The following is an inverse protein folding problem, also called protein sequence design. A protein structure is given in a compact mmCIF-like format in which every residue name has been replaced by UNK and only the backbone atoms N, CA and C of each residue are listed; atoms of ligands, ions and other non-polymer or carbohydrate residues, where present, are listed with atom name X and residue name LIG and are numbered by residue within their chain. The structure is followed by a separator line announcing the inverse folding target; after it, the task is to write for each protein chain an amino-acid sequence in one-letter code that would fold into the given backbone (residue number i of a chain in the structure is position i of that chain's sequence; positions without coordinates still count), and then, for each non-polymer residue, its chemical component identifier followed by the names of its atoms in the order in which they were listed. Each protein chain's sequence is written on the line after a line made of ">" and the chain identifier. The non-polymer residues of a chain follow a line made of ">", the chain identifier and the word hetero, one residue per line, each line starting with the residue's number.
data_IF_739901146169
#
_entry.id   IF_739901146169
#
_cell.length_a   1.000
_cell.length_b   1.000
_cell.length_c   1.000
_cell.angle_alpha   90.00
_cell.angle_beta   90.00
_cell.angle_gamma   90.00
#
_symmetry.space_group_name_H-M   'P 1'
#
loop_
_entity.id
_entity.type
_entity.pdbx_description
1 polymer ?
#
# COMPACT_ATOMS: atom_id res chain seq x y z
N UNK A 1 -35.46 5.13 41.42
CA UNK A 1 -34.75 4.85 42.59
C UNK A 1 -33.48 3.88 41.88
N UNK A 2 -32.34 3.91 41.89
CA UNK A 2 -31.13 3.33 41.79
C UNK A 2 -31.17 2.21 41.25
N UNK A 3 -30.82 1.38 40.31
CA UNK A 3 -30.64 -0.12 40.62
C UNK A 3 -28.14 0.06 40.20
N UNK A 4 -28.09 0.11 41.50
CA UNK A 4 -26.29 0.07 41.21
C UNK A 4 -25.54 -0.79 41.14
N UNK A 5 -24.79 -1.49 40.43
CA UNK A 5 -23.40 -1.95 39.86
C UNK A 5 -22.93 -3.22 40.85
N UNK A 6 -22.73 -4.55 40.76
CA UNK A 6 -21.75 -5.17 41.04
C UNK A 6 -22.01 -5.49 42.45
N UNK A 7 -21.77 -6.99 42.69
CA UNK A 7 -20.26 -7.91 43.28
C UNK A 7 -21.17 -9.41 42.98
N UNK A 8 -20.29 -10.41 42.46
CA UNK A 8 -20.60 -11.37 42.66
C UNK A 8 -18.83 -11.77 42.73
N UNK A 9 -18.21 -12.09 44.25
CA UNK A 9 -17.03 -12.71 44.37
C UNK A 9 -17.00 -14.24 44.90
N UNK A 10 -16.84 -15.18 44.03
CA UNK A 10 -15.47 -16.18 44.90
C UNK A 10 -16.59 -17.85 45.68
N UNK A 11 -16.67 -18.82 45.24
CA UNK A 11 -16.48 -19.86 45.46
C UNK A 11 -16.65 -21.13 44.38
N UNK A 12 -15.64 -21.82 44.49
CA UNK A 12 -14.90 -22.90 45.32
C UNK A 12 -13.71 -23.31 44.39
N UNK A 13 -12.80 -23.97 44.97
CA UNK A 13 -11.45 -25.07 44.83
C UNK A 13 -12.31 -26.07 44.74
N UNK A 14 -12.13 -27.45 44.17
CA UNK A 14 -11.78 -28.30 44.29
C UNK A 14 -11.15 -29.07 43.58
N UNK A 15 -10.15 -29.56 43.52
CA UNK A 15 -8.81 -30.14 43.53
C UNK A 15 -9.12 -32.01 43.04
N UNK A 16 -8.93 -32.39 41.75
CA UNK A 16 -8.57 -33.97 41.63
C UNK A 16 -7.98 -34.16 40.38
N UNK A 17 -7.22 -34.72 41.04
CA UNK A 17 -5.78 -35.23 40.49
C UNK A 17 -6.07 -36.18 39.84
N UNK A 18 -6.17 -36.35 38.13
CA UNK A 18 -6.13 -37.43 37.54
C UNK A 18 -4.76 -37.41 36.86
N UNK A 19 -4.17 -37.97 36.62
CA UNK A 19 -2.62 -38.25 35.92
C UNK A 19 -3.09 -39.06 34.34
N UNK A 20 -3.37 -38.03 33.55
CA UNK A 20 -3.24 -38.98 31.98
C UNK A 20 -1.76 -38.26 31.53
N UNK A 21 -0.61 -39.41 31.32
CA UNK A 21 0.49 -38.88 30.42
C UNK A 21 -0.33 -38.78 28.72
N UNK A 22 -0.55 -37.49 28.43
CA UNK A 22 0.30 -37.26 27.00
C UNK A 22 1.57 -36.67 27.00
N UNK A 23 2.22 -37.60 25.97
CA UNK A 23 3.30 -36.79 25.23
C UNK A 23 3.02 -35.91 24.33
N UNK A 24 3.28 -34.71 24.87
CA UNK A 24 3.50 -33.01 24.41
C UNK A 24 4.82 -33.19 23.70
N UNK A 25 4.95 -33.38 23.08
CA UNK A 25 5.59 -32.64 21.58
C UNK A 25 5.39 -31.39 21.97
N UNK A 26 6.02 -30.77 23.00
CA UNK A 26 6.56 -29.17 23.13
C UNK A 26 7.34 -28.88 22.28
N UNK A 27 7.03 -28.48 20.87
CA UNK A 27 7.63 -27.73 20.21
C UNK A 27 8.60 -26.87 20.97
N UNK A 28 9.59 -27.15 20.56
CA UNK A 28 10.71 -25.90 21.51
C UNK A 28 10.30 -24.83 20.25
N UNK A 29 9.93 -23.78 21.18
CA UNK A 29 9.76 -22.51 20.57
C UNK A 29 10.78 -21.77 19.94
N UNK A 30 11.36 -22.08 18.74
CA UNK A 30 12.27 -21.34 18.76
C UNK A 30 12.41 -19.72 19.34
N UNK A 31 13.40 -19.25 19.41
CA UNK A 31 13.54 -17.85 20.02
C UNK A 31 12.68 -17.12 18.90
N UNK A 32 11.52 -16.46 19.48
CA UNK A 32 10.94 -15.52 18.51
C UNK A 32 12.30 -14.47 18.08
N UNK A 33 12.56 -14.78 16.75
CA UNK A 33 13.60 -13.61 16.22
C UNK A 33 12.31 -12.51 16.23
N UNK A 34 12.93 -10.92 16.64
CA UNK A 34 11.81 -10.08 16.44
C UNK A 34 11.94 -9.71 15.01
N UNK A 35 10.72 -10.05 14.93
CA UNK A 35 10.20 -9.64 13.39
C UNK A 35 10.26 -8.25 13.24
N UNK A 36 10.87 -7.68 12.28
CA UNK A 36 11.18 -6.56 11.94
C UNK A 36 9.74 -5.76 11.90
N UNK A 37 9.51 -4.59 12.76
CA UNK A 37 8.50 -4.09 12.74
C UNK A 37 8.17 -3.46 11.26
N UNK A 38 6.93 -4.00 10.43
CA UNK A 38 5.79 -3.65 9.44
C UNK A 38 5.29 -2.73 9.31
N UNK A 39 5.50 -1.43 8.49
CA UNK A 39 5.13 -0.28 8.11
C UNK A 39 3.66 -0.87 7.53
N UNK A 40 2.81 0.40 7.47
CA UNK A 40 1.50 0.67 7.04
C UNK A 40 1.29 1.70 5.98
N UNK A 41 0.65 1.10 4.77
CA UNK A 41 0.40 2.00 3.69
C UNK A 41 -0.63 2.65 3.51
N UNK A 42 -0.82 4.06 3.61
CA UNK A 42 -2.60 4.24 3.04
C UNK A 42 -2.00 4.91 1.36
N UNK A 43 -3.30 4.30 0.74
CA UNK A 43 -3.08 4.30 -0.57
C UNK A 43 -5.01 5.30 -1.41
N UNK A 44 -4.74 6.39 -1.38
CA UNK A 44 -6.09 6.93 -1.41
C UNK A 44 -6.17 6.96 -3.15
N UNK A 45 -7.21 7.40 -3.27
CA UNK A 45 -7.75 7.43 -5.34
C UNK A 45 -8.64 8.49 -5.18
N UNK A 46 -8.50 9.72 -5.42
CA UNK A 46 -9.54 10.92 -5.66
C UNK A 46 -9.73 10.61 -7.41
N UNK A 47 -11.09 10.32 -7.21
CA UNK A 47 -11.69 10.12 -8.44
C UNK A 47 -12.28 11.59 -9.23
N UNK A 48 -11.59 12.51 -9.67
CA UNK A 48 -12.07 13.49 -9.92
C UNK A 48 -13.72 13.69 -10.74
N UNK A 49 -14.66 14.73 -10.17
CA UNK A 49 -15.37 15.25 -11.17
C UNK A 49 -15.22 15.11 -12.60
N UNK A 50 -15.91 14.52 -13.83
CA UNK A 50 -15.43 14.74 -14.72
C UNK A 50 -15.93 16.58 -15.36
N UNK A 51 -14.61 17.26 -15.81
CA UNK A 51 -14.86 18.31 -16.02
C UNK A 51 -14.35 19.51 -15.11
N UNK A 52 -14.49 18.87 -13.84
CA UNK A 52 -13.13 19.84 -12.47
C UNK A 52 -11.43 19.83 -12.74
N UNK A 53 -11.69 21.01 -12.40
CA UNK A 53 -9.57 21.33 -12.83
C UNK A 53 -9.05 20.20 -11.57
N UNK A 54 -8.38 19.81 -12.51
CA UNK A 54 -7.08 19.26 -11.96
C UNK A 54 -6.12 20.33 -10.55
N UNK A 55 -6.20 21.33 -10.77
CA UNK A 55 -5.52 22.52 -10.59
C UNK A 55 -5.82 22.38 -8.97
N UNK A 56 -7.69 22.56 -8.44
CA UNK A 56 -7.72 22.56 -7.35
C UNK A 56 -7.70 21.42 -6.43
N UNK A 57 -7.26 20.30 -6.72
CA UNK A 57 -7.00 18.79 -6.32
C UNK A 57 -5.37 19.01 -5.82
N UNK A 58 -4.96 19.30 -6.81
CA UNK A 58 -3.48 20.24 -6.64
C UNK A 58 -2.81 21.00 -5.60
N UNK A 59 -3.52 21.86 -6.05
CA UNK A 59 -3.06 23.25 -4.79
C UNK A 59 -3.57 22.44 -3.79
N UNK A 60 -4.73 21.80 -3.37
CA UNK A 60 -4.54 21.54 -1.82
C UNK A 60 -3.52 20.60 -1.70
N UNK A 61 -3.44 19.68 -2.69
CA UNK A 61 -2.38 18.39 -1.64
C UNK A 61 -0.97 19.01 -1.82
N UNK A 62 -0.85 20.15 -2.89
CA UNK A 62 1.01 20.48 -2.71
C UNK A 62 0.87 21.37 -1.82
N UNK A 63 -0.07 22.41 -1.33
CA UNK A 63 -0.28 23.46 -0.56
C UNK A 63 -0.58 23.28 0.89
N UNK A 64 -1.55 22.17 1.38
CA UNK A 64 -2.06 22.05 2.66
C UNK A 64 -1.79 20.76 3.21
N UNK A 65 -1.82 19.85 2.19
CA UNK A 65 -2.02 18.23 2.52
C UNK A 65 -0.57 17.53 3.15
N UNK A 66 0.58 17.74 2.18
CA UNK A 66 1.65 17.20 2.06
C UNK A 66 2.62 18.13 3.21
N UNK A 67 2.36 19.34 3.47
CA UNK A 67 3.19 19.86 4.60
C UNK A 67 2.44 19.63 5.89
N UNK A 68 1.19 19.19 6.15
CA UNK A 68 0.58 18.67 7.27
C UNK A 68 0.87 17.51 7.51
N UNK A 69 1.03 16.74 6.52
CA UNK A 69 2.06 14.94 6.67
C UNK A 69 3.21 15.51 7.00
N UNK A 70 4.25 16.17 6.77
CA UNK A 70 5.80 16.16 6.62
C UNK A 70 5.81 17.26 8.46
N UNK A 71 4.83 17.66 8.51
CA UNK A 71 4.71 18.12 9.96
C UNK A 71 4.93 17.37 11.10
N UNK A 72 3.86 16.69 10.84
CA UNK A 72 3.73 15.15 11.74
C UNK A 72 4.18 13.96 11.62
N UNK A 73 5.71 14.04 10.87
CA UNK A 73 6.67 13.72 10.38
C UNK A 73 6.14 12.06 9.34
N UNK A 74 5.40 12.37 8.78
CA UNK A 74 4.84 11.36 7.72
C UNK A 74 5.20 11.46 6.23
N UNK A 75 5.69 10.48 5.82
CA UNK A 75 6.58 10.71 4.89
C UNK A 75 7.15 9.40 4.05
N UNK A 76 7.72 9.03 3.22
CA UNK A 76 7.38 10.13 1.88
C UNK A 76 6.39 9.62 1.68
N UNK A 77 5.16 11.11 0.57
CA UNK A 77 4.11 10.75 0.19
C UNK A 77 4.62 10.96 -1.27
N UNK A 78 3.70 9.66 -2.16
CA UNK A 78 3.59 9.47 -3.85
C UNK A 78 2.15 10.41 -4.16
N UNK A 79 2.59 11.24 -5.04
CA UNK A 79 1.17 11.59 -5.64
C UNK A 79 1.46 11.31 -7.30
N UNK A 80 0.48 10.11 -7.76
CA UNK A 80 0.77 9.97 -9.40
C UNK A 80 -0.79 10.17 -9.97
N UNK A 81 -0.31 10.05 -11.80
CA UNK A 81 -1.47 9.96 -12.91
C UNK A 81 -1.02 9.40 -13.19
N UNK A 82 -2.06 8.50 -13.71
CA UNK A 82 -1.84 7.26 -14.72
C UNK A 82 -1.29 7.71 -16.45
N UNK A 83 -0.90 6.81 -16.87
CA UNK A 83 -0.47 6.95 -18.77
C UNK A 83 -0.82 5.69 -18.90
N UNK A 84 -1.44 5.47 -20.34
CA UNK A 84 -1.56 4.62 -21.54
C UNK A 84 0.07 4.50 -21.71
N UNK A 85 0.60 2.84 -21.83
CA UNK A 85 1.59 2.43 -22.24
C UNK A 85 1.72 1.43 -23.28
N UNK A 86 2.17 2.25 -24.86
CA UNK A 86 2.77 1.09 -25.50
C UNK A 86 4.34 0.48 -25.32
N UNK A 87 4.10 -1.44 -24.72
CA UNK A 87 5.25 -1.77 -24.68
C UNK A 87 5.71 -1.86 -25.90
N UNK A 88 5.52 -2.14 -27.45
CA UNK A 88 5.82 -2.09 -28.50
C UNK A 88 7.10 -0.77 -28.78
N UNK A 89 6.37 0.35 -29.00
CA UNK A 89 6.78 1.56 -29.09
C UNK A 89 7.41 2.01 -27.70
N UNK A 90 7.21 1.76 -26.27
CA UNK A 90 8.03 2.17 -25.70
C UNK A 90 7.80 3.61 -25.14
N UNK A 91 6.31 3.78 -25.44
CA UNK A 91 5.71 5.21 -25.27
C UNK A 91 4.72 5.17 -24.25
N UNK A 92 4.70 6.29 -23.62
CA UNK A 92 3.36 6.47 -22.48
C UNK A 92 2.56 7.89 -22.63
N UNK A 93 1.20 7.88 -23.20
CA UNK A 93 0.59 9.04 -22.93
C UNK A 93 -0.30 9.04 -21.63
N UNK A 94 -0.57 10.57 -21.39
CA UNK A 94 -1.63 10.74 -20.32
C UNK A 94 -2.99 10.03 -20.28
N UNK A 95 -2.89 9.29 -19.23
CA UNK A 95 -4.91 8.48 -19.50
C UNK A 95 -5.66 9.31 -18.96
N UNK A 96 -6.44 9.95 -19.47
CA UNK A 96 -7.71 10.52 -19.24
C UNK A 96 -8.85 10.14 -18.11
N UNK A 97 -9.59 10.46 -17.65
CA UNK A 97 -10.47 9.66 -16.65
C UNK A 97 -10.07 9.45 -15.51
N UNK A 98 -8.71 9.44 -15.40
CA UNK A 98 -8.41 8.30 -13.87
C UNK A 98 -8.28 9.17 -12.79
N UNK A 99 -7.75 8.41 -11.61
CA UNK A 99 -7.90 9.08 -9.93
C UNK A 99 -6.29 9.62 -10.20
N UNK A 100 -6.41 10.72 -9.45
CA UNK A 100 -4.92 10.91 -8.37
C UNK A 100 -4.62 10.28 -7.42
N UNK A 101 -3.89 9.84 -7.74
CA UNK A 101 -3.42 8.26 -6.45
C UNK A 101 -1.93 9.07 -5.46
N UNK A 102 -2.75 9.09 -4.16
CA UNK A 102 -1.74 9.10 -3.03
C UNK A 102 -1.20 8.30 -2.00
N UNK A 103 -0.41 7.87 -1.96
CA UNK A 103 0.35 6.91 -1.50
C UNK A 103 1.14 7.65 -0.33
N UNK A 104 0.69 7.26 1.01
CA UNK A 104 1.67 7.55 2.37
C UNK A 104 2.04 6.75 3.16
N UNK A 105 3.32 6.62 3.51
CA UNK A 105 3.78 5.73 4.75
C UNK A 105 3.63 6.15 5.79
N UNK A 106 3.14 4.98 6.81
CA UNK A 106 2.42 4.73 8.24
C UNK A 106 3.36 4.07 8.89
N UNK A 107 4.67 4.84 10.07
CA UNK A 107 5.45 3.56 10.35
C UNK A 107 4.68 2.55 11.55
N UNK A 108 3.23 2.99 12.11
CA UNK A 108 2.80 2.58 12.76
C UNK A 108 0.78 2.53 12.35
N UNK A 109 -0.35 1.48 12.75
CA UNK A 109 -1.55 2.19 12.15
C UNK A 109 -2.16 3.23 13.39
N UNK A 110 -1.57 3.40 14.62
CA UNK A 110 -1.71 4.67 15.27
C UNK A 110 -1.13 5.90 14.39
N UNK A 111 -0.31 6.03 13.27
CA UNK A 111 -0.16 7.02 13.12
C UNK A 111 -1.10 7.53 12.22
N UNK A 112 -1.87 6.31 11.53
CA UNK A 112 -2.93 6.22 10.54
C UNK A 112 -3.82 7.19 10.99
N UNK A 113 -4.49 6.52 12.14
CA UNK A 113 -5.31 6.81 12.84
C UNK A 113 -5.25 8.01 13.30
N UNK A 114 -4.51 8.81 13.59
CA UNK A 114 -3.85 10.54 14.43
C UNK A 114 -3.94 11.43 13.30
N UNK A 115 -3.64 11.23 12.12
CA UNK A 115 -2.91 11.63 10.56
C UNK A 115 -4.21 11.82 9.89
N UNK A 116 -5.21 10.69 10.16
CA UNK A 116 -6.83 10.77 9.60
C UNK A 116 -8.16 11.77 10.28
N UNK A 117 -7.60 11.81 11.55
CA UNK A 117 -7.98 12.97 12.16
C UNK A 117 -7.94 14.58 12.65
N UNK A 118 -6.38 14.57 12.94
CA UNK A 118 -5.67 15.88 13.04
C UNK A 118 -5.78 16.84 11.76
N UNK A 119 -5.61 16.05 10.71
CA UNK A 119 -5.60 16.62 9.35
C UNK A 119 -7.31 17.81 8.86
N UNK A 120 -7.95 16.72 8.86
CA UNK A 120 -9.29 17.70 9.17
C UNK A 120 -9.71 18.76 9.54
N UNK A 121 -9.07 19.10 11.03
CA UNK A 121 -9.07 20.36 11.77
C UNK A 121 -7.98 21.22 12.06
N UNK A 122 -6.81 20.80 11.36
CA UNK A 122 -5.53 21.38 11.60
C UNK A 122 -5.93 22.72 10.84
N UNK A 123 -5.80 24.35 11.24
CA UNK A 123 -5.85 25.43 10.72
C UNK A 123 -5.40 26.12 10.20
N UNK A 124 -3.83 25.48 9.66
CA UNK A 124 -3.46 25.67 8.68
C UNK A 124 -3.57 24.95 7.34
N UNK A 125 -4.31 23.35 7.37
CA UNK A 125 -4.89 22.59 6.31
C UNK A 125 -5.85 23.81 5.79
N UNK A 126 -6.97 23.78 6.72
CA UNK A 126 -8.19 24.47 6.53
C UNK A 126 -7.84 26.06 5.51
N UNK A 127 -6.93 26.34 6.46
CA UNK A 127 -6.91 27.88 5.76
C UNK A 127 -5.81 27.88 4.35
N UNK A 128 -5.20 26.87 4.03
CA UNK A 128 -4.05 26.55 2.86
C UNK A 128 -4.81 25.98 1.76
N UNK A 129 -5.67 24.73 2.26
CA UNK A 129 -6.74 24.29 1.35
C UNK A 129 -8.16 24.53 0.93
N UNK A 130 -8.18 25.90 1.60
CA UNK A 130 -9.59 26.37 1.47
C UNK A 130 -10.28 26.75 0.09
N UNK A 131 -10.05 26.69 -0.84
CA UNK A 131 -10.12 27.04 -2.25
C UNK A 131 -10.68 25.13 -2.84
N UNK A 132 -10.33 24.27 -2.35
CA UNK A 132 -10.43 23.20 -2.52
C UNK A 132 -12.17 22.64 -1.32
N UNK A 133 -11.27 22.55 -0.06
CA UNK A 133 -12.17 22.15 1.03
C UNK A 133 -13.80 22.87 1.01
N UNK A 134 -13.76 24.43 0.50
CA UNK A 134 -14.82 24.62 0.58
C UNK A 134 -15.85 24.83 -0.62
N UNK A 135 -15.42 24.32 -1.72
CA UNK A 135 -16.04 23.98 -3.25
C UNK A 135 -17.78 23.73 -2.77
N UNK A 136 -18.11 24.32 -3.91
CA UNK A 136 -19.58 24.75 -4.31
C UNK A 136 -20.12 23.30 -4.18
N UNK A 137 -21.52 22.79 -3.64
CA UNK A 137 -22.22 21.08 -4.30
C UNK A 137 -22.40 21.28 -5.60
N UNK A 138 -22.30 21.98 -6.65
CA UNK A 138 -22.79 22.09 -7.48
C UNK A 138 -21.11 22.38 -8.52
N UNK A 139 -20.46 22.33 -8.05
CA UNK A 139 -19.04 22.34 -8.79
C UNK A 139 -18.16 21.80 -7.63
N UNK A 140 -18.15 20.29 -7.78
CA UNK A 140 -17.58 19.15 -6.48
C UNK A 140 -16.01 19.48 -7.54
N UNK A 141 -15.08 19.20 -6.52
CA UNK A 141 -13.81 18.74 -7.25
C UNK A 141 -13.33 17.73 -7.37
N UNK A 142 -14.30 16.39 -6.34
CA UNK A 142 -14.46 15.36 -7.13
C UNK A 142 -15.43 13.99 -6.72
N UNK A 143 -15.59 13.01 -7.33
CA UNK A 143 -16.95 11.98 -7.00
C UNK A 143 -16.62 11.42 -5.69
N UNK A 144 -15.51 11.05 -5.90
CA UNK A 144 -15.42 9.81 -4.82
C UNK A 144 -13.61 9.52 -4.32
N UNK A 145 -13.99 9.75 -3.13
CA UNK A 145 -12.20 9.24 -2.39
C UNK A 145 -12.35 7.57 -2.29
N UNK A 146 -11.06 6.74 -2.51
CA UNK A 146 -11.14 5.48 -2.35
C UNK A 146 -9.83 5.40 -1.38
N UNK A 147 -9.90 4.83 -0.40
CA UNK A 147 -8.64 4.48 1.00
C UNK A 147 -8.93 2.71 1.04
N UNK A 148 -7.60 2.77 0.80
CA UNK A 148 -6.95 1.00 0.83
C UNK A 148 -5.83 1.37 2.59
N UNK A 149 -6.20 0.80 3.29
CA UNK A 149 -5.12 0.52 3.94
C UNK A 149 -4.00 -0.80 3.72
N UNK A 150 -3.04 -0.97 3.79
CA UNK A 150 -2.03 -2.30 3.64
C UNK A 150 -1.11 -2.15 4.89
N UNK A 151 -1.21 -3.56 5.42
CA UNK A 151 0.20 -3.78 5.99
C UNK A 151 1.60 -4.51 4.68
N UNK A 152 2.75 -3.95 5.35
CA UNK A 152 3.89 -4.22 4.66
C UNK A 152 3.94 -5.70 4.93
N UNK A 153 4.38 -6.31 3.33
CA UNK A 153 5.13 -7.74 3.63
C UNK A 153 6.35 -7.78 4.48
N UNK A 154 6.09 -9.39 5.04
CA UNK A 154 7.22 -9.87 5.60
C UNK A 154 8.59 -9.28 4.73
N UNK A 155 8.72 -9.92 3.89
CA UNK A 155 10.35 -9.53 2.63
C UNK A 155 10.24 -8.27 2.50
N UNK A 156 9.63 -7.32 2.47
CA UNK A 156 10.11 -5.85 2.83
C UNK A 156 9.14 -5.20 3.64
N UNK A 157 9.59 -5.25 5.08
CA UNK A 157 9.24 -4.36 5.78
C UNK A 157 8.95 -2.95 6.01
N UNK A 158 9.40 -2.25 5.21
CA UNK A 158 9.56 -1.17 5.30
C UNK A 158 9.55 -0.34 3.71
N UNK A 159 9.25 0.76 3.39
CA UNK A 159 9.49 1.08 2.32
C UNK A 159 11.02 1.61 1.46
N UNK A 160 10.80 0.45 0.17
CA UNK A 160 12.23 1.08 -0.19
C UNK A 160 12.30 2.86 -1.31
N UNK A 161 12.99 3.63 -0.79
CA UNK A 161 13.30 4.54 -1.87
C UNK A 161 14.48 4.31 -2.87
N UNK A 162 14.12 3.62 -4.13
CA UNK A 162 15.31 3.57 -5.39
C UNK A 162 15.74 4.91 -5.35
N UNK A 163 17.04 5.13 -5.77
CA UNK A 163 17.75 6.81 -5.85
C UNK A 163 17.03 7.76 -7.03
N UNK A 164 16.60 6.94 -8.30
CA UNK A 164 15.70 7.73 -9.03
C UNK A 164 14.42 8.13 -8.33
N UNK A 165 13.84 7.36 -7.42
CA UNK A 165 12.57 7.59 -7.23
C UNK A 165 12.94 8.58 -5.86
N UNK A 166 13.48 9.15 -6.16
CA UNK A 166 13.50 10.87 -5.37
C UNK A 166 14.13 11.81 -6.07
N UNK A 167 14.56 11.60 -7.22
CA UNK A 167 15.37 12.59 -7.80
C UNK A 167 13.99 13.76 -8.41
N UNK A 168 13.14 13.86 -8.62
CA UNK A 168 12.22 14.74 -9.26
C UNK A 168 12.48 14.99 -10.35
N UNK A 169 12.98 14.08 -10.89
CA UNK A 169 13.52 14.05 -12.67
C UNK A 169 12.07 13.42 -13.14
N UNK A 170 11.58 14.10 -14.21
CA UNK A 170 10.10 14.08 -14.95
C UNK A 170 10.11 12.86 -15.64
N UNK A 171 11.24 11.97 -16.07
CA UNK A 171 11.49 10.28 -16.87
C UNK A 171 10.64 9.81 -15.69
N UNK A 172 10.46 9.76 -14.91
CA UNK A 172 11.05 8.11 -14.04
C UNK A 172 9.55 7.82 -13.89
N UNK A 173 9.13 6.21 -14.38
CA UNK A 173 7.95 5.92 -14.02
C UNK A 173 7.67 4.88 -12.72
N UNK A 174 6.27 4.64 -12.28
CA UNK A 174 6.05 3.32 -11.53
C UNK A 174 5.42 2.76 -12.11
N UNK A 175 5.02 1.36 -11.53
CA UNK A 175 4.17 1.03 -11.89
C UNK A 175 3.32 -0.38 -10.80
N UNK A 176 1.96 0.54 -10.71
CA UNK A 176 1.06 -0.37 -9.14
C UNK A 176 0.44 -1.57 -10.33
N UNK A 177 0.69 -2.73 -9.17
CA UNK A 177 0.36 -3.48 -9.63
C UNK A 177 -0.61 -3.89 -8.12
N UNK A 178 -2.26 -4.73 -8.72
CA UNK A 178 -3.26 -5.60 -8.17
C UNK A 178 -3.09 -7.16 -8.01
N UNK A 179 -3.11 -8.02 -7.32
CA UNK A 179 -3.00 -9.08 -7.18
C UNK A 179 -4.52 -9.55 -6.12
N UNK A 180 -5.46 -9.95 -7.20
CA UNK A 180 -6.78 -10.43 -6.72
C UNK A 180 -6.58 -11.71 -6.35
N UNK A 181 -7.03 -12.39 -5.18
CA UNK A 181 -7.22 -13.92 -5.15
C UNK A 181 -8.63 -14.63 -4.89
N UNK A 182 -9.23 -15.41 -5.33
CA UNK A 182 -10.77 -15.90 -4.58
C UNK A 182 -11.17 -16.63 -3.76
N UNK A 183 -9.85 -16.51 -2.77
CA UNK A 183 -10.11 -16.81 -1.45
C UNK A 183 -8.85 -16.11 -0.56
N UNK A 184 -9.33 -15.71 0.75
CA UNK A 184 -8.26 -14.91 1.92
C UNK A 184 -6.81 -16.28 1.69
N UNK A 185 -7.58 -17.76 2.58
CA UNK A 185 -6.12 -18.43 2.11
C UNK A 185 -4.97 -18.14 0.67
N UNK A 186 -5.27 -18.10 -0.52
CA UNK A 186 -4.89 -17.75 -1.80
C UNK A 186 -4.44 -16.85 -1.64
N UNK A 187 -4.90 -15.59 -0.95
CA UNK A 187 -4.23 -14.52 -1.04
C UNK A 187 -3.26 -14.51 -0.03
N UNK A 188 -3.22 -15.19 0.75
CA UNK A 188 -2.11 -15.67 1.79
C UNK A 188 -0.93 -16.30 1.13
N UNK A 189 -1.16 -17.05 0.95
CA UNK A 189 -0.17 -18.14 -0.59
C UNK A 189 0.37 -17.22 -1.13
N UNK A 190 0.03 -16.37 -2.12
CA UNK A 190 0.58 -15.43 -3.01
C UNK A 190 1.24 -14.39 -2.27
N UNK A 191 1.37 -13.73 -1.05
CA UNK A 191 1.67 -13.46 -0.28
C UNK A 191 3.04 -14.06 0.67
N UNK A 192 2.92 -15.21 0.51
CA UNK A 192 4.04 -15.73 0.78
C UNK A 192 4.85 -16.43 0.18
N UNK A 193 4.55 -16.54 -1.34
CA UNK A 193 5.71 -16.73 -2.49
C UNK A 193 5.96 -15.30 -2.48
N UNK A 194 5.39 -14.17 -1.99
CA UNK A 194 6.62 -12.64 -2.33
C UNK A 194 7.71 -12.95 -1.57
N UNK A 195 7.25 -12.86 -0.20
CA UNK A 195 8.13 -13.13 0.91
C UNK A 195 9.25 -14.34 0.70
N UNK A 196 8.88 -15.29 0.33
CA UNK A 196 9.64 -16.80 -0.20
C UNK A 196 11.07 -16.16 -0.76
N UNK A 197 11.08 -15.34 -1.58
CA UNK A 197 12.09 -14.98 -2.55
C UNK A 197 11.50 -14.13 -3.72
N UNK A 198 10.20 -14.24 -4.21
CA UNK A 198 9.72 -12.86 -5.94
C UNK A 198 10.53 -11.60 -5.65
N UNK A 199 10.71 -10.91 -3.95
CA UNK A 199 10.97 -9.58 -3.80
C UNK A 199 12.21 -9.68 -4.03
N UNK A 200 13.18 -10.45 -4.00
CA UNK A 200 14.51 -10.58 -4.06
C UNK A 200 14.73 -10.26 -5.28
N UNK A 201 13.90 -11.24 -6.28
CA UNK A 201 14.09 -11.82 -7.92
C UNK A 201 14.04 -10.42 -8.05
N UNK A 202 12.94 -9.41 -7.79
CA UNK A 202 12.69 -8.29 -7.85
C UNK A 202 13.89 -7.28 -7.95
N UNK A 203 14.42 -6.81 -6.79
CA UNK A 203 15.90 -6.21 -6.56
C UNK A 203 16.60 -6.55 -7.35
N UNK A 204 17.02 -7.86 -7.38
CA UNK A 204 18.09 -7.98 -8.41
C UNK A 204 18.17 -7.93 -9.91
N UNK A 205 17.10 -8.20 -10.35
CA UNK A 205 16.73 -7.76 -11.38
C UNK A 205 16.59 -5.96 -12.10
N UNK A 206 16.68 -4.98 -10.59
CA UNK A 206 16.30 -3.96 -10.87
C UNK A 206 15.23 -3.42 -11.30
N UNK A 207 14.33 -4.24 -10.51
CA UNK A 207 12.97 -3.61 -10.68
C UNK A 207 12.47 -2.46 -10.20
N UNK A 208 13.32 -1.75 -9.69
CA UNK A 208 13.18 -0.84 -8.33
C UNK A 208 12.19 -1.04 -7.40
N UNK A 209 11.40 -2.15 -6.81
CA UNK A 209 10.42 -2.32 -5.60
C UNK A 209 10.48 -0.97 -4.87
N UNK A 210 9.18 -0.62 -4.69
CA UNK A 210 8.78 0.88 -3.54
C UNK A 210 8.02 -0.21 -2.31
N UNK A 211 7.00 -0.60 -2.54
CA UNK A 211 6.85 -1.08 -1.34
C UNK A 211 5.89 -2.67 -1.74
N UNK A 212 5.41 -3.61 -0.88
CA UNK A 212 4.59 -4.65 -0.97
C UNK A 212 4.04 -4.55 -0.09
N UNK A 213 1.91 -4.63 -0.24
CA UNK A 213 1.28 -4.44 0.86
C UNK A 213 -0.01 -5.62 0.45
N UNK A 214 -0.39 -6.14 1.79
CA UNK A 214 -1.74 -6.72 2.10
C UNK A 214 -3.03 -5.59 2.11
N UNK A 215 -3.90 -6.15 1.95
CA UNK A 215 -5.15 -5.09 1.63
C UNK A 215 -5.57 -5.52 3.09
N UNK A 216 -5.71 -4.96 4.03
CA UNK A 216 -6.28 -5.08 5.36
C UNK A 216 -7.77 -4.36 5.18
N UNK A 217 -7.86 -3.63 4.83
CA UNK A 217 -8.93 -2.80 4.42
C UNK A 217 -9.14 -2.02 3.48
N UNK A 218 -10.83 -1.61 2.52
CA UNK A 218 -11.21 -0.87 1.42
C UNK A 218 -11.33 -1.48 0.35
N UNK A 219 -11.57 -1.11 -0.71
CA UNK A 219 -12.16 -2.20 -2.13
C UNK A 219 -11.67 -3.40 -2.23
N UNK A 220 -12.65 -4.12 -2.69
CA UNK A 220 -11.83 -5.65 -3.35
C UNK A 220 -11.07 -6.29 -2.91
N UNK A 221 -11.08 -6.82 -1.41
CA UNK A 221 -10.08 -7.71 -0.70
C UNK A 221 -10.65 -8.63 -1.20
N UNK A 222 -10.24 -10.28 -0.87
CA UNK A 222 -9.03 -9.65 -0.34
C UNK A 222 -7.51 -9.67 -1.69
N UNK A 223 -6.93 -8.49 -1.51
CA UNK A 223 -5.50 -8.49 -2.67
C UNK A 223 -4.21 -7.93 -1.88
N UNK A 224 -3.41 -8.25 -2.66
CA UNK A 224 -2.01 -6.93 -2.30
C UNK A 224 -1.68 -6.39 -3.26
N UNK A 225 -1.40 -4.98 -3.23
CA UNK A 225 -1.02 -4.24 -3.85
C UNK A 225 0.85 -4.11 -3.54
N UNK A 226 1.34 -3.75 -5.01
CA UNK A 226 2.79 -3.31 -4.66
C UNK A 226 3.39 -2.41 -5.91
N UNK A 227 4.47 -1.51 -5.58
CA UNK A 227 4.81 -1.00 -6.48
C UNK A 227 6.28 -0.98 -6.84
N UNK A 228 6.94 -1.19 -8.52
CA UNK A 228 7.73 -0.92 -8.95
C UNK A 228 8.18 0.12 -9.40
N UNK A 229 9.48 0.64 -10.04
CA UNK A 229 9.59 2.18 -10.84
C UNK A 229 10.83 1.86 -11.31
N UNK A 230 11.13 2.81 -12.26
CA UNK A 230 12.56 3.01 -13.28
C UNK A 230 13.10 4.17 -13.15
N UNK A 231 13.84 4.82 -13.87
CA UNK A 231 14.62 5.92 -14.28
C UNK A 231 13.75 6.48 -14.86
N UNK A 232 13.35 5.52 -16.09
CA UNK A 232 12.69 5.95 -17.31
C UNK A 232 11.31 4.45 -17.70
N UNK A 233 10.76 4.72 -18.50
CA UNK A 233 9.65 3.84 -18.98
C UNK A 233 10.52 2.60 -19.57
N UNK A 234 11.75 2.97 -20.89
CA UNK A 234 12.50 1.61 -21.21
C UNK A 234 13.15 0.85 -20.29
N UNK A 235 13.70 1.66 -19.38
CA UNK A 235 14.64 0.69 -18.39
C UNK A 235 13.49 -0.05 -17.80
N UNK A 236 12.62 0.75 -17.16
CA UNK A 236 11.55 -0.52 -16.37
C UNK A 236 11.00 -1.67 -16.86
N UNK A 237 10.65 -0.86 -18.60
CA UNK A 237 10.24 -2.39 -19.68
C UNK A 237 11.05 -3.25 -19.91
N UNK A 238 12.49 -3.01 -19.73
CA UNK A 238 13.58 -3.98 -19.53
C UNK A 238 13.66 -5.04 -18.83
N UNK A 239 13.82 -3.94 -17.45
CA UNK A 239 13.69 -4.86 -16.46
C UNK A 239 12.54 -6.17 -16.28
N UNK A 240 11.28 -5.21 -16.87
CA UNK A 240 10.36 -6.83 -16.46
C UNK A 240 10.42 -7.55 -17.65
N UNK A 241 10.99 -7.85 -18.46
CA UNK A 241 11.42 -8.22 -19.60
C UNK A 241 12.48 -9.61 -19.06
N UNK A 242 13.09 -9.32 -17.93
CA UNK A 242 13.84 -10.56 -17.57
C UNK A 242 13.40 -11.26 -16.08
N UNK A 243 11.83 -10.57 -15.85
CA UNK A 243 11.69 -11.70 -14.62
C UNK A 243 10.86 -12.80 -15.38
N UNK A 244 10.05 -12.06 -16.36
CA UNK A 244 9.12 -13.56 -16.99
C UNK A 244 9.96 -14.89 -16.96
N UNK A 245 11.27 -14.38 -17.33
CA UNK A 245 12.42 -16.05 -17.71
C UNK A 245 13.51 -16.07 -16.75
N UNK A 246 13.45 -15.11 -15.69
CA UNK A 246 14.31 -15.51 -14.83
C UNK A 246 14.29 -17.37 -14.16
N UNK A 247 14.96 -17.69 -13.69
CA UNK A 247 14.67 -19.05 -13.78
C UNK A 247 14.65 -19.30 -12.30
N UNK A 248 15.17 -18.46 -10.83
CA UNK A 248 14.99 -18.16 -9.47
C UNK A 248 12.64 -17.83 -10.19
N UNK A 249 12.55 -16.91 -10.68
CA UNK A 249 11.17 -16.86 -10.75
C UNK A 249 10.63 -18.49 -11.61
N UNK A 250 10.96 -18.77 -12.27
CA UNK A 250 10.19 -20.14 -13.13
C UNK A 250 9.92 -20.91 -11.94
N UNK A 251 11.32 -21.38 -11.37
CA UNK A 251 10.99 -22.37 -10.07
C UNK A 251 10.24 -21.60 -9.56
N UNK A 252 9.86 -21.08 -8.53
CA UNK A 252 8.93 -20.37 -7.69
C UNK A 252 7.58 -20.58 -8.39
N UNK A 253 7.21 -19.67 -9.23
CA UNK A 253 5.78 -20.02 -9.57
C UNK A 253 5.02 -21.44 -9.99
N UNK A 254 6.48 -22.49 -10.04
CA UNK A 254 5.90 -24.08 -10.58
C UNK A 254 5.88 -24.81 -9.29
N UNK A 255 6.00 -24.12 -8.25
CA UNK A 255 6.03 -24.87 -6.81
C UNK A 255 4.38 -25.02 -6.53
N UNK A 256 4.05 -26.52 -5.68
CA UNK A 256 2.56 -27.12 -6.31
C UNK A 256 1.66 -26.10 -4.78
N UNK A 257 2.34 -25.43 -3.80
CA UNK A 257 2.03 -24.76 -3.03
C UNK A 257 1.68 -23.19 -3.29
N UNK A 258 2.27 -22.80 -4.55
CA UNK A 258 1.72 -21.64 -5.36
C UNK A 258 0.78 -21.71 -6.35
N UNK A 259 0.53 -22.68 -6.84
CA UNK A 259 -1.03 -23.24 -7.51
C UNK A 259 -1.90 -21.96 -7.37
N UNK A 260 -2.53 -21.60 -8.39
CA UNK A 260 -3.89 -21.07 -8.10
C UNK A 260 -4.36 -19.83 -7.40
N UNK A 261 -2.81 -19.07 -6.95
CA UNK A 261 -2.80 -18.18 -5.48
C UNK A 261 -3.34 -17.08 -6.09
N UNK A 262 -3.57 -16.96 -7.39
CA UNK A 262 -4.17 -15.44 -8.00
C UNK A 262 -4.84 -15.62 -8.62
N UNK A 263 -6.46 -14.50 -9.05
CA UNK A 263 -7.01 -14.63 -9.61
C UNK A 263 -7.04 -13.66 -10.99
N UNK A 264 -6.73 -12.24 -10.32
CA UNK A 264 -6.68 -11.34 -11.47
C UNK A 264 -5.69 -10.33 -11.29
N UNK A 265 -4.49 -9.86 -12.47
CA UNK A 265 -3.94 -9.19 -12.02
C UNK A 265 -4.05 -7.66 -12.93
N UNK A 266 -4.38 -6.29 -12.28
CA UNK A 266 -3.85 -4.92 -12.63
C UNK A 266 -3.11 -4.46 -12.90
N UNK A 267 -2.42 -3.85 -13.72
CA UNK A 267 -0.98 -3.17 -13.68
C UNK A 267 -1.61 -1.25 -14.24
N UNK A 268 -1.18 -0.65 -13.36
CA UNK A 268 -1.53 0.61 -13.52
C UNK A 268 0.00 1.69 -13.89
N UNK A 269 0.16 1.66 -14.96
CA UNK A 269 1.49 3.07 -14.86
C UNK A 269 1.10 4.82 -14.78
N UNK A 270 2.27 4.48 -13.69
CA UNK A 270 1.94 5.69 -12.77
C UNK A 270 3.22 6.72 -12.85
N UNK A 271 2.66 8.15 -13.57
CA UNK A 271 3.53 9.15 -13.77
C UNK A 271 3.74 10.08 -12.10
N UNK A 272 4.83 10.59 -11.13
CA UNK A 272 4.14 11.42 -10.73
C UNK A 272 4.57 12.97 -10.88
N UNK A 273 3.44 13.50 -10.40
CA UNK A 273 3.40 15.03 -10.04
C UNK A 273 4.44 15.99 -9.91
N UNK A 274 4.91 17.10 -10.12
CA UNK A 274 5.85 17.72 -9.80
C UNK A 274 6.18 18.10 -8.31
N UNK A 275 5.42 18.12 -7.78
CA UNK A 275 5.80 18.10 -6.77
C UNK A 275 5.78 16.40 -5.23
N UNK A 276 5.21 15.72 -6.19
CA UNK A 276 5.36 14.57 -5.01
C UNK A 276 6.55 14.00 -4.75
N UNK A 277 6.56 13.61 -3.85
CA UNK A 277 8.27 12.98 -2.65
C UNK A 277 9.06 11.62 -3.50
N UNK A 278 8.22 11.02 -3.91
CA UNK A 278 8.40 9.73 -4.38
C UNK A 278 8.33 9.97 -6.11
#
# INVERSE_FOLDING_TARGET
>A
MSTTRRSFLSSTLAASAAAAASTGLYAQKAPASKKAAREYYELRAYRLKPGASPDLLDGYLEKAFLPALASQKVGPVGVFTEIDVDKQAQTGTPKADTPVWVLIRHRTLDSFVRVSTAINTDPSVVKAGATYLQVPKATPAFDRIDTWLYLAFAGQPTMTMPAHATSRVPTRVFEMRDYESHSEERALSKMEMFNDGEIEVMHSLGMGPVFFGQGIAGPNLPHLRYFTSGPDLKTHLDAWKKFGPDPRWVAMKDKPQYKDNTSKNTARFLVPRPYSQI
#
